data_IF_945272241976
#
_entry.id   IF_945272241976
#
_cell.length_a   1.000
_cell.length_b   1.000
_cell.length_c   1.000
_cell.angle_alpha   90.00
_cell.angle_beta   90.00
_cell.angle_gamma   90.00
#
_symmetry.space_group_name_H-M   'P 1'
#
loop_
_entity.id
_entity.type
_entity.pdbx_description
1 polymer ?
#
# COMPACT_ATOMS: atom_id res chain seq x y z
N UNK A 1 -42.06 2.43 -23.30
CA UNK A 1 -41.27 2.29 -23.94
C UNK A 1 -40.11 1.25 -23.44
N UNK A 2 -39.84 -0.33 -24.72
CA UNK A 2 -39.47 -0.96 -24.13
C UNK A 2 -37.97 -1.29 -23.82
N UNK A 3 -36.95 -1.50 -23.15
CA UNK A 3 -35.69 -2.35 -22.81
C UNK A 3 -35.45 -3.32 -21.82
N UNK A 4 -35.49 -4.25 -22.91
CA UNK A 4 -35.08 -5.52 -21.40
C UNK A 4 -33.65 -5.45 -20.66
N UNK A 5 -33.11 -5.57 -19.91
CA UNK A 5 -31.78 -6.30 -19.54
C UNK A 5 -32.04 -7.41 -18.38
N UNK A 6 -31.05 -8.56 -19.35
CA UNK A 6 -31.66 -10.04 -18.47
C UNK A 6 -30.54 -9.88 -17.61
N UNK A 7 -31.49 -10.76 -16.23
CA UNK A 7 -30.58 -11.08 -15.11
C UNK A 7 -30.21 -12.71 -15.58
N UNK A 8 -29.38 -13.22 -15.48
CA UNK A 8 -28.78 -14.20 -15.68
C UNK A 8 -28.80 -14.78 -14.07
N UNK A 9 -30.04 -15.50 -13.60
CA UNK A 9 -29.60 -16.28 -12.44
C UNK A 9 -29.17 -17.50 -12.75
N UNK A 10 -27.62 -17.85 -11.93
CA UNK A 10 -27.00 -19.32 -12.12
C UNK A 10 -28.32 -20.00 -11.23
N UNK A 11 -28.39 -20.85 -11.57
CA UNK A 11 -29.05 -22.23 -10.38
C UNK A 11 -28.04 -23.00 -9.11
N UNK A 12 -28.25 -22.65 -8.44
CA UNK A 12 -28.19 -23.46 -6.86
C UNK A 12 -27.53 -24.75 -7.84
N UNK A 13 -26.27 -25.24 -7.34
CA UNK A 13 -25.64 -26.97 -7.60
C UNK A 13 -25.09 -27.27 -6.46
N UNK A 14 -25.21 -28.36 -5.61
CA UNK A 14 -25.74 -28.92 -4.28
C UNK A 14 -23.99 -29.05 -3.30
N UNK A 15 -24.30 -29.00 -2.26
CA UNK A 15 -23.76 -29.67 -1.31
C UNK A 15 -23.15 -31.14 -1.43
N UNK A 16 -22.24 -31.46 -1.47
CA UNK A 16 -21.83 -32.73 -0.94
C UNK A 16 -20.36 -32.81 -1.54
N UNK A 17 -18.78 -33.14 -0.25
CA UNK A 17 -17.76 -33.00 -0.40
C UNK A 17 -17.77 -34.77 -1.00
N UNK A 18 -18.60 -35.89 -0.84
CA UNK A 18 -18.23 -37.54 -1.07
C UNK A 18 -18.15 -37.51 -2.40
N UNK A 19 -18.61 -37.00 -3.72
CA UNK A 19 -18.48 -37.13 -4.75
C UNK A 19 -17.11 -37.30 -5.26
N UNK A 20 -16.24 -36.68 -4.68
CA UNK A 20 -15.16 -36.03 -5.04
C UNK A 20 -13.95 -37.36 -5.18
N UNK A 21 -14.05 -38.01 -3.55
CA UNK A 21 -13.71 -39.07 -2.97
C UNK A 21 -13.75 -39.93 -4.06
N UNK A 22 -15.01 -40.40 -4.33
CA UNK A 22 -15.36 -41.67 -5.22
C UNK A 22 -14.74 -41.34 -6.55
N UNK A 23 -14.32 -40.49 -6.99
CA UNK A 23 -13.77 -40.05 -8.12
C UNK A 23 -12.19 -40.54 -8.12
N UNK A 24 -11.42 -40.22 -6.88
CA UNK A 24 -9.90 -40.84 -6.47
C UNK A 24 -10.29 -41.99 -6.39
N UNK A 25 -11.19 -42.85 -5.69
CA UNK A 25 -10.93 -44.90 -5.63
C UNK A 25 -11.20 -45.04 -6.84
N UNK A 26 -11.64 -44.39 -7.97
CA UNK A 26 -11.71 -45.22 -9.20
C UNK A 26 -10.39 -45.25 -10.27
N UNK A 27 -9.51 -43.99 -9.71
CA UNK A 27 -8.68 -43.97 -10.08
C UNK A 27 -7.35 -44.46 -9.90
N UNK A 28 -7.04 -45.11 -8.51
CA UNK A 28 -6.63 -45.81 -7.80
C UNK A 28 -6.84 -47.51 -8.56
N UNK A 29 -8.13 -47.61 -8.48
CA UNK A 29 -8.46 -48.84 -9.38
C UNK A 29 -7.81 -49.46 -10.93
N UNK A 30 -7.81 -48.53 -10.97
CA UNK A 30 -7.20 -48.13 -12.83
C UNK A 30 -5.67 -48.85 -12.99
N UNK A 31 -4.96 -48.61 -12.41
CA UNK A 31 -3.77 -48.32 -12.40
C UNK A 31 -3.19 -49.81 -11.99
N UNK A 32 -3.60 -51.00 -11.18
CA UNK A 32 -3.05 -52.04 -11.22
C UNK A 32 -3.57 -52.83 -12.69
N UNK A 33 -5.02 -52.56 -13.04
CA UNK A 33 -5.53 -53.66 -14.26
C UNK A 33 -4.66 -53.57 -15.24
N UNK A 34 -4.41 -51.37 -15.96
CA UNK A 34 -2.85 -51.33 -16.88
C UNK A 34 -1.93 -51.92 -16.68
N UNK A 35 -1.23 -52.46 -15.81
CA UNK A 35 -0.15 -52.57 -15.31
C UNK A 35 -0.08 -54.39 -15.43
N UNK A 36 -1.27 -55.10 -15.12
CA UNK A 36 -1.23 -56.45 -15.55
C UNK A 36 -1.52 -56.95 -17.24
N UNK A 37 -2.15 -55.99 -17.77
CA UNK A 37 -2.29 -55.55 -19.30
C UNK A 37 -1.00 -55.47 -19.95
N UNK A 38 -0.07 -55.03 -19.47
CA UNK A 38 1.52 -54.23 -19.86
C UNK A 38 2.60 -55.50 -19.72
N UNK A 39 2.18 -56.44 -19.20
CA UNK A 39 2.96 -57.57 -18.40
C UNK A 39 3.42 -58.22 -19.39
N UNK A 40 1.67 -58.73 -19.73
CA UNK A 40 1.88 -60.49 -20.97
C UNK A 40 1.79 -59.80 -22.28
N UNK A 41 1.65 -58.47 -23.00
CA UNK A 41 2.02 -58.31 -24.54
C UNK A 41 2.98 -57.22 -24.48
N UNK A 42 4.39 -57.39 -24.85
CA UNK A 42 5.33 -56.51 -25.39
C UNK A 42 4.94 -56.02 -26.60
N UNK A 43 4.49 -56.37 -27.53
CA UNK A 43 3.87 -55.42 -28.74
C UNK A 43 3.46 -54.05 -28.76
N UNK A 44 2.71 -53.59 -28.14
CA UNK A 44 2.31 -52.07 -27.65
C UNK A 44 2.38 -51.33 -26.64
N UNK A 45 3.99 -51.39 -26.35
CA UNK A 45 4.36 -50.33 -25.45
C UNK A 45 3.79 -48.47 -25.94
N UNK A 46 3.78 -48.44 -27.36
CA UNK A 46 3.50 -47.03 -27.69
C UNK A 46 1.90 -46.76 -27.54
N UNK A 47 1.00 -47.67 -27.16
CA UNK A 47 -0.32 -48.03 -26.88
C UNK A 47 -0.59 -47.58 -25.84
N UNK A 48 0.40 -48.11 -24.80
CA UNK A 48 0.46 -47.87 -23.53
C UNK A 48 0.93 -46.32 -23.05
N UNK A 49 1.98 -45.85 -23.81
CA UNK A 49 2.50 -44.51 -23.47
C UNK A 49 1.10 -43.15 -23.97
N UNK A 50 0.45 -43.97 -25.07
CA UNK A 50 -0.81 -43.04 -25.52
C UNK A 50 -1.49 -42.61 -24.50
N UNK A 51 -2.28 -44.34 -23.78
CA UNK A 51 -3.16 -44.17 -22.53
C UNK A 51 -2.69 -43.19 -21.51
N UNK A 52 -1.29 -43.47 -21.24
CA UNK A 52 -0.74 -42.78 -19.76
C UNK A 52 -1.18 -40.92 -20.27
N UNK A 53 -0.92 -40.75 -21.87
CA UNK A 53 -0.48 -39.50 -22.01
C UNK A 53 -2.09 -38.85 -21.68
N UNK A 54 -3.43 -39.46 -22.33
CA UNK A 54 -4.27 -39.16 -22.39
C UNK A 54 -5.19 -38.95 -20.89
N UNK A 55 -4.93 -40.08 -19.75
CA UNK A 55 -5.11 -39.91 -18.60
C UNK A 55 -4.73 -38.55 -18.00
N UNK A 56 -3.24 -38.29 -18.50
CA UNK A 56 -2.81 -37.36 -17.95
C UNK A 56 -3.35 -35.51 -18.21
N UNK A 57 -3.35 -35.80 -19.71
CA UNK A 57 -3.96 -34.68 -19.95
C UNK A 57 -5.48 -34.27 -19.90
N UNK A 58 -6.26 -35.13 -19.43
CA UNK A 58 -7.71 -35.39 -19.13
C UNK A 58 -7.60 -34.81 -17.64
N UNK A 59 -6.69 -35.74 -16.69
CA UNK A 59 -6.51 -34.95 -15.63
C UNK A 59 -6.46 -32.98 -15.18
N UNK A 60 -5.41 -33.11 -15.61
CA UNK A 60 -5.21 -31.63 -16.34
C UNK A 60 -6.46 -30.64 -16.36
N UNK A 61 -6.60 -31.51 -17.45
CA UNK A 61 -8.19 -30.50 -18.27
C UNK A 61 -9.24 -30.15 -16.86
N UNK A 62 -9.16 -31.20 -16.26
CA UNK A 62 -10.11 -31.39 -15.42
C UNK A 62 -9.96 -30.57 -14.47
N UNK A 63 -8.62 -30.58 -13.68
CA UNK A 63 -7.96 -29.76 -12.91
C UNK A 63 -8.09 -28.31 -12.63
N UNK A 64 -7.60 -28.24 -14.22
CA UNK A 64 -8.05 -26.50 -14.64
C UNK A 64 -9.37 -25.50 -14.62
N UNK A 65 -10.21 -26.89 -15.35
CA UNK A 65 -11.77 -26.71 -15.08
C UNK A 65 -12.15 -25.87 -13.57
N UNK A 66 -11.72 -27.05 -12.83
CA UNK A 66 -12.01 -26.91 -11.57
C UNK A 66 -11.14 -25.15 -10.77
N UNK A 67 -10.20 -24.88 -11.42
CA UNK A 67 -9.52 -23.84 -10.19
C UNK A 67 -10.21 -22.70 -11.03
N UNK A 68 -10.74 -22.98 -12.52
CA UNK A 68 -11.03 -21.96 -13.18
C UNK A 68 -12.81 -21.43 -12.41
N UNK A 69 -13.48 -22.30 -11.81
CA UNK A 69 -14.71 -22.61 -11.40
C UNK A 69 -14.45 -21.91 -10.18
N UNK A 70 -13.59 -22.65 -9.15
CA UNK A 70 -12.78 -21.80 -7.46
C UNK A 70 -12.85 -20.03 -7.68
N UNK A 71 -11.93 -20.06 -8.99
CA UNK A 71 -11.99 -18.62 -9.11
C UNK A 71 -13.11 -17.70 -9.33
N UNK A 72 -14.02 -18.16 -10.37
CA UNK A 72 -15.39 -17.59 -10.50
C UNK A 72 -16.24 -17.49 -9.50
N UNK A 73 -16.13 -18.59 -8.69
CA UNK A 73 -17.28 -18.49 -7.60
C UNK A 73 -16.85 -17.80 -6.39
N UNK A 74 -15.52 -17.51 -6.52
CA UNK A 74 -14.98 -16.96 -4.81
C UNK A 74 -14.48 -15.24 -5.13
N UNK A 75 -15.72 -14.48 -4.94
CA UNK A 75 -15.48 -13.17 -5.00
C UNK A 75 -14.81 -12.80 -3.95
N UNK A 76 -13.75 -11.90 -4.10
CA UNK A 76 -12.68 -11.75 -2.50
C UNK A 76 -12.78 -10.43 -2.36
N UNK A 77 -14.06 -9.76 -3.21
CA UNK A 77 -14.73 -8.29 -2.57
C UNK A 77 -16.25 -8.04 -2.73
N UNK A 78 -16.44 -7.10 -2.11
CA UNK A 78 -17.98 -6.33 -2.29
C UNK A 78 -17.90 -5.64 -3.15
N UNK A 79 -18.43 -5.16 -4.26
CA UNK A 79 -18.41 -4.19 -5.48
C UNK A 79 -20.22 -3.61 -4.77
N UNK A 80 -20.11 -2.47 -5.04
CA UNK A 80 -21.26 -1.45 -4.56
C UNK A 80 -21.52 -0.48 -5.65
N UNK A 81 -22.58 -0.67 -6.31
CA UNK A 81 -22.66 0.78 -7.31
C UNK A 81 -23.56 1.90 -6.22
N UNK A 82 -23.19 3.11 -6.82
CA UNK A 82 -23.34 4.34 -5.95
C UNK A 82 -24.95 4.24 -5.91
N UNK A 83 -25.43 3.81 -6.93
CA UNK A 83 -27.57 4.10 -7.02
C UNK A 83 -27.98 3.46 -6.00
N UNK A 84 -27.41 2.33 -5.07
CA UNK A 84 -27.58 1.85 -3.82
C UNK A 84 -27.58 2.87 -2.96
N UNK A 85 -26.86 3.97 -2.89
CA UNK A 85 -26.58 5.07 -1.48
C UNK A 85 -27.10 5.99 -1.60
N UNK A 86 -28.08 6.29 -1.25
CA UNK A 86 -28.71 8.20 -0.93
C UNK A 86 -28.63 8.19 0.13
N UNK A 87 -28.39 9.40 0.74
CA UNK A 87 -28.15 10.61 0.50
C UNK A 87 -27.27 11.73 0.85
N UNK A 88 -27.45 13.05 0.54
CA UNK A 88 -28.25 14.23 -0.80
C UNK A 88 -27.08 14.46 -1.88
N UNK A 89 -27.85 15.26 -2.32
CA UNK A 89 -27.52 15.73 -4.00
C UNK A 89 -25.86 16.60 -3.94
N UNK A 90 -24.75 16.42 -3.95
CA UNK A 90 -23.94 17.14 -4.99
C UNK A 90 -23.47 16.36 -5.69
N UNK A 91 -23.21 16.64 -6.78
CA UNK A 91 -22.61 15.53 -8.22
C UNK A 91 -21.37 14.75 -8.18
N UNK A 92 -21.62 13.61 -7.40
CA UNK A 92 -21.00 12.33 -7.41
C UNK A 92 -20.77 11.19 -8.63
N UNK A 93 -20.15 11.60 -9.60
CA UNK A 93 -19.71 10.54 -10.32
C UNK A 93 -20.03 9.31 -9.73
N UNK A 94 -20.65 8.20 -10.56
CA UNK A 94 -20.64 6.90 -10.12
C UNK A 94 -19.82 6.37 -9.55
N UNK A 95 -19.15 6.14 -8.48
CA UNK A 95 -17.76 5.44 -7.80
C UNK A 95 -17.85 3.88 -7.20
N UNK A 96 -17.86 3.26 -8.09
CA UNK A 96 -17.80 2.09 -7.53
C UNK A 96 -16.90 1.74 -6.32
N UNK A 97 -17.67 1.70 -5.06
CA UNK A 97 -17.02 1.18 -4.12
C UNK A 97 -16.66 -0.43 -3.98
N UNK A 98 -15.61 -0.65 -4.02
CA UNK A 98 -14.90 -1.81 -3.68
C UNK A 98 -14.70 -2.28 -2.45
N UNK A 99 -14.90 -3.11 -1.30
CA UNK A 99 -14.14 -3.39 -0.53
C UNK A 99 -13.64 -4.71 0.03
N UNK A 100 -12.65 -5.00 0.35
CA UNK A 100 -11.71 -6.48 -0.03
C UNK A 100 -12.79 -6.95 1.17
N UNK A 101 -12.91 -8.15 1.48
CA UNK A 101 -13.43 -9.04 2.55
C UNK A 101 -12.36 -9.09 4.28
N UNK A 102 -11.32 -9.17 3.67
CA UNK A 102 -10.12 -8.94 4.59
C UNK A 102 -10.09 -7.84 5.45
N UNK A 103 -10.61 -6.84 4.77
CA UNK A 103 -10.19 -5.04 5.70
C UNK A 103 -11.65 -5.09 6.38
N UNK A 104 -12.81 -5.53 6.23
CA UNK A 104 -13.92 -5.55 6.73
C UNK A 104 -13.80 -5.97 8.23
N UNK A 105 -13.28 -5.09 9.22
CA UNK A 105 -13.35 -5.05 10.65
C UNK A 105 -14.07 -5.72 11.30
N UNK A 106 -15.69 -5.21 11.35
CA UNK A 106 -16.83 -5.04 12.07
C UNK A 106 -17.89 -4.88 10.94
N UNK A 107 -19.03 -5.40 11.46
CA UNK A 107 -20.30 -5.06 10.62
C UNK A 107 -21.54 -5.41 11.58
N UNK A 108 -22.28 -3.93 11.65
CA UNK A 108 -23.13 -3.56 13.10
C UNK A 108 -24.81 -3.30 12.44
N UNK A 109 -25.55 -3.58 12.60
CA UNK A 109 -27.29 -2.84 12.38
C UNK A 109 -27.31 -2.04 13.42
N UNK A 110 -26.90 -0.20 12.73
CA UNK A 110 -27.14 1.04 13.58
C UNK A 110 -28.55 1.33 13.52
N UNK A 111 -29.63 2.07 14.25
CA UNK A 111 -30.95 2.83 14.42
C UNK A 111 -30.32 4.00 14.14
N UNK A 112 -30.71 4.24 12.99
CA UNK A 112 -30.19 6.27 12.88
C UNK A 112 -31.57 6.54 12.49
N UNK A 113 -32.75 7.61 13.55
CA UNK A 113 -33.32 8.22 13.28
C UNK A 113 -34.39 7.16 12.97
N UNK A 114 -35.13 6.19 14.04
CA UNK A 114 -35.88 4.79 13.93
C UNK A 114 -35.72 4.26 12.69
N UNK A 115 -34.88 4.32 12.06
CA UNK A 115 -34.85 3.14 10.94
C UNK A 115 -33.30 2.13 11.32
N UNK A 116 -33.38 0.99 10.76
CA UNK A 116 -32.48 0.62 10.74
C UNK A 116 -31.53 0.62 9.59
N UNK A 117 -30.24 1.05 9.87
CA UNK A 117 -28.91 1.12 8.72
C UNK A 117 -27.70 -0.10 8.89
N UNK A 118 -27.35 -0.68 8.10
CA UNK A 118 -26.54 -1.69 8.11
C UNK A 118 -24.99 -0.53 7.79
N UNK A 119 -24.05 -1.24 9.05
CA UNK A 119 -22.92 -0.34 8.84
C UNK A 119 -21.96 -1.64 8.48
N UNK A 120 -21.16 -1.57 7.53
CA UNK A 120 -19.56 -1.96 7.26
C UNK A 120 -18.74 -1.01 7.63
N UNK A 121 -17.80 -1.81 8.86
CA UNK A 121 -16.57 -0.91 9.30
C UNK A 121 -15.89 -1.86 8.51
N UNK A 122 -15.15 -0.78 7.97
CA UNK A 122 -13.28 -1.70 7.50
C UNK A 122 -12.31 -0.44 7.83
N UNK A 123 -11.05 -0.93 6.91
CA UNK A 123 -9.82 -0.24 7.60
C UNK A 123 -9.83 1.11 7.07
N UNK A 124 -10.71 1.39 5.80
CA UNK A 124 -10.57 2.91 4.99
C UNK A 124 -11.88 3.85 5.86
N UNK A 125 -12.96 3.35 7.00
CA UNK A 125 -13.86 3.61 7.16
C UNK A 125 -15.19 3.24 7.38
N UNK A 126 -16.11 3.48 7.32
CA UNK A 126 -17.51 3.28 7.65
C UNK A 126 -18.68 3.45 6.18
N UNK A 127 -19.13 2.27 5.71
CA UNK A 127 -19.85 2.44 4.84
C UNK A 127 -21.13 2.21 5.59
N UNK A 128 -21.92 3.05 5.55
CA UNK A 128 -23.73 3.07 5.59
C UNK A 128 -24.49 2.69 4.74
N UNK A 129 -25.10 1.65 4.83
CA UNK A 129 -26.20 0.98 3.87
C UNK A 129 -27.54 0.95 4.36
N UNK A 130 -28.17 2.35 3.69
CA UNK A 130 -29.89 2.04 3.92
C UNK A 130 -30.41 0.74 3.27
N UNK A 131 -31.33 0.52 3.81
CA UNK A 131 -32.53 -0.64 3.31
C UNK A 131 -33.20 0.31 2.09
N UNK A 132 -33.63 1.06 1.78
CA UNK A 132 -33.94 1.59 0.43
C UNK A 132 -32.72 1.75 -0.77
N UNK A 133 -31.46 1.02 -0.13
CA UNK A 133 -30.63 0.69 -1.82
C UNK A 133 -31.14 -0.46 -1.87
N UNK A 134 -31.94 -1.59 -1.90
CA UNK A 134 -32.36 -2.62 -2.57
C UNK A 134 -33.68 -2.40 -2.40
N UNK A 135 -34.44 -2.77 -3.66
CA UNK A 135 -36.19 -2.88 -3.80
C UNK A 135 -36.42 -3.31 -3.03
N UNK A 136 -36.01 -4.39 -2.41
CA UNK A 136 -37.12 -5.03 -1.05
C UNK A 136 -36.13 -4.96 -0.13
N UNK A 137 -36.93 -5.48 1.00
CA UNK A 137 -36.43 -5.67 2.87
C UNK A 137 -35.56 -6.82 2.54
N UNK A 138 -36.40 -7.70 1.72
CA UNK A 138 -35.83 -9.13 1.54
C UNK A 138 -34.80 -9.55 0.97
N UNK A 139 -34.58 -8.45 -0.14
CA UNK A 139 -33.42 -8.31 -0.71
C UNK A 139 -32.39 -7.62 -0.05
N UNK A 140 -32.46 -6.29 1.05
CA UNK A 140 -31.62 -6.46 1.89
C UNK A 140 -31.34 -7.28 3.15
N UNK A 141 -31.96 -8.19 3.46
CA UNK A 141 -31.78 -8.69 4.58
C UNK A 141 -30.83 -9.87 3.80
N UNK A 142 -31.44 -10.60 2.68
CA UNK A 142 -30.30 -11.51 2.15
C UNK A 142 -29.29 -11.03 1.81
N UNK A 143 -28.86 -9.87 1.61
CA UNK A 143 -27.64 -9.36 1.15
C UNK A 143 -26.72 -9.14 2.20
N UNK A 144 -27.26 -8.75 2.91
CA UNK A 144 -26.89 -8.69 4.49
C UNK A 144 -26.05 -9.79 5.15
N UNK A 145 -27.27 -10.90 5.04
CA UNK A 145 -27.02 -12.48 5.21
C UNK A 145 -25.26 -12.94 4.59
N UNK A 146 -25.58 -12.61 3.20
CA UNK A 146 -24.51 -13.11 2.23
C UNK A 146 -23.05 -12.83 2.98
N UNK A 147 -23.07 -10.69 2.81
CA UNK A 147 -22.00 -10.49 3.75
C UNK A 147 -21.25 -10.68 4.91
N UNK A 148 -22.31 -10.75 6.34
CA UNK A 148 -22.11 -11.90 6.91
C UNK A 148 -21.12 -13.21 6.79
N UNK A 149 -22.17 -14.05 6.32
CA UNK A 149 -21.76 -15.70 5.89
C UNK A 149 -19.79 -15.28 5.28
N UNK A 150 -19.92 -14.38 4.22
CA UNK A 150 -18.69 -14.50 3.68
C UNK A 150 -17.02 -13.70 4.70
N UNK A 151 -17.69 -12.76 5.65
CA UNK A 151 -16.92 -12.15 6.12
C UNK A 151 -16.39 -12.56 7.33
N UNK A 152 -17.05 -13.49 7.74
CA UNK A 152 -16.96 -14.87 9.01
C UNK A 152 -15.49 -15.36 9.21
N UNK A 153 -15.08 -15.48 8.42
CA UNK A 153 -13.81 -16.32 8.12
C UNK A 153 -12.61 -15.21 8.68
N UNK A 154 -12.86 -14.13 8.14
CA UNK A 154 -11.93 -12.77 8.40
C UNK A 154 -12.38 -12.04 9.90
N UNK A 155 -13.34 -11.99 10.35
CA UNK A 155 -13.80 -11.38 11.48
C UNK A 155 -13.60 -11.94 12.57
N UNK A 156 -13.01 -13.62 12.81
CA UNK A 156 -12.57 -14.06 13.85
C UNK A 156 -11.51 -14.73 14.18
N UNK A 157 -10.65 -13.60 13.66
CA UNK A 157 -8.80 -13.84 13.86
C UNK A 157 -8.42 -12.74 14.14
N UNK A 158 -8.70 -11.95 14.38
CA UNK A 158 -8.35 -10.34 14.89
C UNK A 158 -8.60 -10.08 16.28
N UNK A 159 -7.70 -10.66 17.27
CA UNK A 159 -7.27 -10.44 18.46
C UNK A 159 -5.40 -9.63 18.91
N UNK A 160 -5.41 -10.04 17.35
CA UNK A 160 -4.28 -9.25 16.89
C UNK A 160 -4.61 -7.68 16.44
N UNK A 161 -4.41 -6.34 17.04
CA UNK A 161 -4.73 -5.78 16.53
C UNK A 161 -4.74 -4.86 14.83
N UNK A 162 -5.63 -5.17 14.24
CA UNK A 162 -5.86 -5.50 12.73
C UNK A 162 -5.14 -4.29 12.09
N UNK A 163 -4.15 -4.28 11.29
CA UNK A 163 -3.30 -3.38 10.52
C UNK A 163 -3.89 -2.26 10.21
N UNK A 164 -3.52 -0.54 10.42
CA UNK A 164 -4.37 0.27 10.28
C UNK A 164 -3.65 0.80 8.95
N UNK A 165 -3.99 1.76 8.01
CA UNK A 165 -4.38 1.92 6.21
C UNK A 165 -2.44 2.43 7.03
N UNK A 166 -2.14 3.32 7.82
CA UNK A 166 -1.07 3.90 7.71
C UNK A 166 0.05 2.53 7.85
N UNK A 167 0.31 1.09 8.82
CA UNK A 167 1.00 -0.16 8.99
C UNK A 167 1.27 -0.59 7.33
N UNK A 168 -0.47 -0.69 6.63
CA UNK A 168 -0.30 -0.94 5.44
C UNK A 168 0.52 0.16 4.35
N UNK A 169 0.37 1.18 4.45
CA UNK A 169 1.47 1.63 3.85
C UNK A 169 2.95 2.18 4.26
N UNK A 170 3.20 2.03 5.70
CA UNK A 170 4.70 1.92 6.00
C UNK A 170 5.01 0.75 5.75
N UNK A 171 4.51 -0.71 5.64
CA UNK A 171 5.29 -2.01 4.71
C UNK A 171 5.61 -2.28 3.73
N UNK A 172 4.48 -1.60 2.70
CA UNK A 172 4.30 -1.85 1.19
C UNK A 172 5.79 -0.35 0.98
N UNK A 173 5.63 0.54 1.41
CA UNK A 173 7.06 1.52 1.51
C UNK A 173 8.22 0.84 1.65
N UNK A 174 8.23 0.47 2.83
CA UNK A 174 9.61 -0.23 3.37
C UNK A 174 10.10 -1.84 2.31
N UNK A 175 8.85 -2.48 2.06
CA UNK A 175 8.88 -3.38 1.26
C UNK A 175 9.80 -3.37 -0.44
N UNK A 176 8.65 -2.07 -1.00
CA UNK A 176 9.72 -1.56 -2.33
C UNK A 176 10.85 -1.46 -2.13
N UNK A 177 10.88 -0.60 -1.31
CA UNK A 177 12.40 0.40 -1.00
C UNK A 177 13.28 -0.41 -1.31
N UNK A 178 13.05 -1.65 0.17
CA UNK A 178 14.20 -2.67 0.64
C UNK A 178 14.55 -3.28 -1.04
N UNK A 179 13.52 -3.83 -1.89
CA UNK A 179 13.55 -4.66 -2.88
C UNK A 179 14.50 -3.90 -3.96
N UNK A 180 14.04 -2.24 -4.04
CA UNK A 180 14.73 -1.54 -5.01
C UNK A 180 16.40 -1.21 -4.87
N UNK A 181 17.23 -1.37 -3.52
CA UNK A 181 18.54 -1.08 -3.02
C UNK A 181 18.68 -2.77 -2.73
N UNK A 182 18.31 -3.80 -3.13
CA UNK A 182 18.80 -4.97 -2.87
C UNK A 182 20.15 -4.75 -4.31
N UNK A 183 21.81 -5.04 -3.70
CA UNK A 183 22.80 -4.80 -4.66
C UNK A 183 23.14 -6.63 -4.93
N UNK A 184 23.78 -6.60 -6.21
CA UNK A 184 24.24 -8.06 -6.85
C UNK A 184 24.60 -9.08 -6.06
N UNK A 185 24.95 -8.45 -4.98
CA UNK A 185 25.20 -9.57 -3.99
C UNK A 185 23.90 -10.40 -2.89
N UNK A 186 23.18 -9.92 -3.44
CA UNK A 186 21.68 -9.68 -2.42
C UNK A 186 22.00 -9.03 -0.74
N UNK A 187 22.98 -8.36 -0.79
CA UNK A 187 23.00 -7.33 0.39
C UNK A 187 22.18 -5.54 -0.06
N UNK A 188 21.71 -5.29 1.22
CA UNK A 188 20.89 -4.05 1.07
C UNK A 188 22.13 -3.05 0.72
N UNK A 189 22.24 -2.12 0.18
CA UNK A 189 22.17 -0.84 0.18
C UNK A 189 22.06 0.11 1.25
N UNK A 190 22.10 0.01 2.75
CA UNK A 190 21.35 1.00 3.64
C UNK A 190 21.65 2.04 3.50
N UNK A 191 23.11 2.44 3.28
CA UNK A 191 22.99 4.01 3.52
C UNK A 191 22.17 4.96 1.75
N UNK A 192 22.65 3.97 1.02
CA UNK A 192 21.54 4.57 -0.12
C UNK A 192 20.27 4.95 0.26
N UNK A 193 19.64 3.46 0.45
CA UNK A 193 18.13 3.11 1.15
C UNK A 193 17.83 5.01 1.96
N UNK A 194 18.55 5.02 3.34
CA UNK A 194 18.28 5.85 4.39
C UNK A 194 18.40 7.24 3.87
N UNK A 195 19.38 7.04 2.30
CA UNK A 195 19.71 8.54 1.62
C UNK A 195 18.24 8.99 1.35
N UNK A 196 17.44 7.92 0.65
CA UNK A 196 16.49 7.75 -0.35
C UNK A 196 15.31 8.10 0.14
N UNK A 197 15.01 7.80 1.45
CA UNK A 197 13.84 7.48 2.92
C UNK A 197 14.04 9.25 2.99
N UNK A 198 15.55 10.19 3.13
CA UNK A 198 15.01 11.40 4.03
C UNK A 198 15.11 11.94 2.47
N UNK A 199 15.29 12.16 1.47
CA UNK A 199 14.90 12.36 0.17
C UNK A 199 13.29 12.91 -0.08
N UNK A 200 12.88 11.10 -0.04
CA UNK A 200 11.75 11.05 -0.14
C UNK A 200 10.50 12.01 0.92
N UNK A 201 11.10 11.78 2.22
CA UNK A 201 10.48 11.96 3.27
C UNK A 201 10.30 13.94 3.22
N UNK A 202 11.55 14.51 2.51
CA UNK A 202 11.65 15.89 2.96
C UNK A 202 10.67 16.36 1.49
N UNK A 203 10.63 15.91 0.18
CA UNK A 203 9.77 16.48 -0.45
C UNK A 203 8.24 16.22 -0.37
N UNK A 204 8.09 14.99 0.47
CA UNK A 204 6.58 14.43 1.04
C UNK A 204 6.31 15.59 1.34
N UNK A 205 6.59 16.42 2.17
CA UNK A 205 6.16 17.43 3.69
C UNK A 205 6.01 18.57 2.56
N UNK A 206 6.67 18.90 1.58
CA UNK A 206 6.35 19.75 0.49
C UNK A 206 5.12 19.70 -0.18
N UNK A 207 4.74 18.37 -0.78
CA UNK A 207 4.20 18.18 -1.80
C UNK A 207 2.79 17.70 -0.55
N UNK A 208 2.93 17.50 0.33
CA UNK A 208 1.67 17.36 1.32
C UNK A 208 1.35 19.08 1.60
N UNK A 209 2.20 19.98 2.10
CA UNK A 209 1.68 21.15 2.28
C UNK A 209 0.85 21.60 1.11
N UNK A 210 1.17 21.39 -0.11
CA UNK A 210 0.84 22.14 -1.25
C UNK A 210 -0.12 21.48 -1.45
N UNK A 211 -0.65 20.37 -1.68
CA UNK A 211 -1.78 19.41 -1.54
C UNK A 211 -3.03 20.09 -0.75
N UNK A 212 -2.55 20.18 0.64
CA UNK A 212 -3.31 21.08 1.57
C UNK A 212 -3.81 22.24 1.47
N UNK A 213 -2.68 22.54 1.34
CA UNK A 213 -3.17 24.45 1.50
C UNK A 213 -3.40 24.79 0.17
N UNK A 214 -2.90 24.76 -1.19
CA UNK A 214 -3.21 24.92 -2.37
C UNK A 214 -4.10 24.17 -2.83
N UNK A 215 -3.99 23.11 -2.74
CA UNK A 215 -5.14 22.28 -3.64
C UNK A 215 -6.48 22.02 -3.05
N UNK A 216 -6.63 21.94 -1.79
CA UNK A 216 -8.03 21.67 -1.24
C UNK A 216 -8.51 22.75 -0.52
N UNK A 217 -7.43 23.86 0.10
CA UNK A 217 -7.90 25.43 0.66
C UNK A 217 -7.68 26.43 -0.16
N UNK A 218 -7.65 26.30 -1.71
CA UNK A 218 -6.98 27.21 -2.73
C UNK A 218 -6.31 28.56 -2.53
N UNK A 219 -5.32 28.31 -1.40
CA UNK A 219 -4.40 29.49 -0.89
C UNK A 219 -3.44 29.63 -2.17
N UNK A 220 -2.79 30.85 -2.33
CA UNK A 220 -1.88 30.60 -3.47
C UNK A 220 -0.27 30.50 -2.65
N UNK A 221 0.43 30.30 -3.84
CA UNK A 221 1.81 29.67 -3.25
C UNK A 221 2.57 30.64 -2.34
N UNK A 222 2.01 32.04 -2.90
CA UNK A 222 3.61 32.63 -1.96
C UNK A 222 2.56 33.40 -0.38
N UNK A 223 1.68 32.59 0.03
CA UNK A 223 0.56 32.63 1.14
C UNK A 223 1.30 31.47 2.01
N UNK A 224 2.07 30.56 1.49
CA UNK A 224 2.21 29.12 1.94
C UNK A 224 3.78 29.61 2.09
N UNK A 225 4.66 29.93 0.96
CA UNK A 225 6.19 29.76 0.88
C UNK A 225 7.08 31.31 0.19
N UNK A 226 7.97 31.21 1.03
CA UNK A 226 8.85 32.24 0.73
C UNK A 226 9.69 31.54 -0.53
N UNK A 227 9.16 31.80 -1.89
CA UNK A 227 10.38 31.54 -2.99
C UNK A 227 11.93 32.43 -2.93
N UNK A 228 12.56 31.57 -3.14
CA UNK A 228 14.32 32.38 -3.13
C UNK A 228 14.32 32.19 -4.73
N UNK A 229 14.33 32.65 -5.60
CA UNK A 229 15.33 32.76 -6.81
C UNK A 229 16.84 32.99 -6.75
N UNK A 230 17.33 31.77 -7.57
CA UNK A 230 19.10 31.91 -7.61
C UNK A 230 19.34 32.40 -8.58
N UNK A 231 21.03 33.01 -9.25
CA UNK A 231 21.54 33.66 -10.14
C UNK A 231 21.14 32.56 -11.30
N UNK A 232 21.34 31.56 -11.19
CA UNK A 232 21.02 30.61 -12.27
C UNK A 232 19.81 29.94 -12.51
N UNK A 233 18.49 31.01 -11.97
CA UNK A 233 17.09 30.69 -12.24
C UNK A 233 16.80 29.32 -12.03
N UNK A 234 17.26 28.81 -10.71
CA UNK A 234 17.01 27.62 -9.76
C UNK A 234 15.65 28.75 -8.79
N UNK A 235 14.59 28.02 -8.55
CA UNK A 235 13.95 28.08 -7.76
C UNK A 235 13.87 27.26 -6.60
N UNK A 236 14.06 27.95 -5.38
CA UNK A 236 13.82 27.09 -4.14
C UNK A 236 12.79 27.32 -3.02
N UNK A 237 12.22 26.38 -2.28
CA UNK A 237 10.62 27.15 -1.38
C UNK A 237 11.43 27.20 -0.18
N UNK A 238 10.84 27.54 0.88
CA UNK A 238 11.29 28.08 2.32
C UNK A 238 9.56 28.15 2.96
N UNK A 239 9.43 27.56 4.29
CA UNK A 239 8.31 28.06 5.00
C UNK A 239 8.64 27.37 6.45
N UNK A 240 8.25 28.23 7.14
CA UNK A 240 7.84 27.91 8.63
C UNK A 240 7.28 26.93 9.01
N UNK A 241 6.20 26.68 8.32
CA UNK A 241 5.29 25.13 8.57
C UNK A 241 6.37 23.92 8.31
N UNK A 242 8.03 24.21 6.82
CA UNK A 242 8.79 23.13 6.90
C UNK A 242 9.29 22.45 8.24
N UNK A 243 9.95 23.74 8.85
CA UNK A 243 10.96 23.91 10.01
C UNK A 243 9.84 23.43 10.73
N UNK A 244 8.28 23.60 11.26
CA UNK A 244 8.27 22.67 12.36
C UNK A 244 7.48 21.16 11.97
N UNK A 245 7.88 20.84 10.68
CA UNK A 245 7.39 19.44 10.58
C UNK A 245 8.88 19.03 10.82
N UNK A 246 10.16 19.33 9.99
CA UNK A 246 11.20 19.23 10.05
C UNK A 246 12.03 19.01 11.41
N UNK A 247 11.97 19.63 12.27
CA UNK A 247 12.59 19.69 13.48
C UNK A 247 11.91 20.09 14.88
N UNK A 248 10.38 20.47 15.06
CA UNK A 248 9.86 20.81 16.14
C UNK A 248 9.87 19.59 17.26
N UNK A 249 10.40 19.69 18.33
CA UNK A 249 10.90 19.11 19.89
C UNK A 249 9.50 18.31 20.57
N UNK A 250 8.44 19.31 20.05
CA UNK A 250 7.13 19.27 20.95
C UNK A 250 6.69 17.30 20.97
N UNK A 251 6.30 16.48 22.44
CA UNK A 251 6.31 15.92 22.33
C UNK A 251 4.28 15.51 21.59
N UNK A 252 3.59 16.79 21.71
CA UNK A 252 2.19 15.92 20.89
C UNK A 252 2.29 16.32 19.61
N UNK A 253 3.38 17.05 18.77
CA UNK A 253 3.15 17.26 17.54
C UNK A 253 4.63 16.97 16.79
N UNK A 254 4.87 15.39 16.52
CA UNK A 254 6.06 14.75 16.05
C UNK A 254 7.03 15.95 14.73
N UNK A 255 7.52 15.53 14.69
CA UNK A 255 8.37 16.37 13.52
C UNK A 255 9.56 14.99 12.90
N UNK A 256 10.10 15.00 11.77
CA UNK A 256 11.15 14.14 11.02
C UNK A 256 12.01 13.76 12.14
N UNK A 257 13.10 15.13 12.65
CA UNK A 257 13.64 14.63 13.63
C UNK A 257 13.29 13.95 14.92
N UNK A 258 11.96 14.15 15.44
CA UNK A 258 11.80 13.37 16.54
C UNK A 258 11.67 12.21 16.75
N UNK A 259 10.98 11.81 15.56
CA UNK A 259 10.84 10.06 15.27
C UNK A 259 12.10 9.69 14.79
N UNK A 260 12.97 10.41 14.34
CA UNK A 260 14.08 9.72 13.86
C UNK A 260 14.87 9.82 15.58
N UNK A 261 14.73 10.76 16.39
CA UNK A 261 15.54 11.04 17.86
C UNK A 261 15.21 9.72 18.51
N UNK A 262 13.61 9.41 18.55
CA UNK A 262 13.02 8.36 18.76
C UNK A 262 13.54 6.98 19.03
N UNK A 263 13.66 6.63 17.49
CA UNK A 263 14.83 5.52 16.89
C UNK A 263 16.04 5.23 17.15
N UNK A 264 16.80 6.69 17.40
CA UNK A 264 18.17 6.52 17.97
C UNK A 264 18.12 6.07 19.68
N UNK A 265 16.88 6.38 20.32
CA UNK A 265 17.12 6.05 21.93
C UNK A 265 16.85 4.39 21.92
N UNK A 266 15.92 4.09 20.99
CA UNK A 266 15.86 2.94 21.39
C UNK A 266 16.80 1.80 20.70
N UNK A 267 17.50 2.11 20.00
CA UNK A 267 18.98 1.39 19.11
C UNK A 267 20.12 1.44 20.58
N UNK A 268 19.54 2.45 21.28
CA UNK A 268 20.52 2.88 22.78
C UNK A 268 21.58 3.77 21.91
N UNK A 269 21.15 4.88 21.05
CA UNK A 269 21.93 5.69 20.75
C UNK A 269 22.02 7.39 21.41
N UNK A 270 22.64 7.84 21.23
CA UNK A 270 22.07 9.55 21.66
C UNK A 270 21.44 10.31 20.46
N UNK A 271 20.26 10.97 20.72
CA UNK A 271 19.91 11.52 19.31
C UNK A 271 20.60 12.84 19.04
N UNK A 272 22.09 12.91 19.40
CA UNK A 272 22.91 14.30 18.75
C UNK A 272 23.23 14.86 17.30
N UNK A 273 22.26 14.86 16.89
CA UNK A 273 22.36 15.38 15.08
C UNK A 273 21.78 16.83 15.76
N UNK A 274 23.23 17.48 14.76
CA UNK A 274 23.50 19.07 15.22
C UNK A 274 22.39 19.24 13.65
N UNK A 275 20.73 19.24 14.15
CA UNK A 275 20.40 19.61 12.75
C UNK A 275 20.67 21.27 13.11
N UNK A 276 21.05 22.15 13.34
CA UNK A 276 21.39 23.83 13.05
C UNK A 276 22.82 23.75 12.49
N UNK A 277 23.46 23.23 12.46
CA UNK A 277 24.69 22.72 11.41
C UNK A 277 24.62 21.92 10.54
N UNK A 278 23.50 21.15 10.30
CA UNK A 278 22.72 20.62 9.10
C UNK A 278 21.84 22.09 8.21
N UNK A 279 21.41 22.39 8.84
CA UNK A 279 20.46 23.68 8.08
C UNK A 279 20.90 24.77 7.60
N UNK A 280 22.48 24.59 8.27
CA UNK A 280 23.13 25.89 7.70
C UNK A 280 23.96 25.35 7.02
N UNK A 281 24.29 24.16 6.53
CA UNK A 281 24.90 23.85 5.41
C UNK A 281 24.37 23.89 4.11
N UNK A 282 23.24 23.04 4.84
CA UNK A 282 22.21 23.45 2.98
C UNK A 282 21.73 24.60 2.89
N UNK A 283 21.80 25.03 3.38
CA UNK A 283 21.26 27.00 3.10
C UNK A 283 22.34 27.50 2.28
N UNK A 284 24.01 27.01 2.91
CA UNK A 284 25.04 27.94 2.11
C UNK A 284 25.25 27.31 1.22
N UNK A 285 24.33 26.37 0.38
CA UNK A 285 24.95 25.49 -0.39
C UNK A 285 23.52 25.52 -1.95
N UNK A 286 22.55 26.96 -1.02
CA UNK A 286 21.47 27.01 -2.19
C UNK A 286 22.03 27.69 -3.73
N UNK A 287 21.94 27.17 -4.59
CA UNK A 287 22.04 27.69 -5.92
C UNK A 287 23.54 27.41 -6.46
N UNK A 288 23.86 26.29 -5.30
CA UNK A 288 25.23 25.92 -6.14
C UNK A 288 24.58 24.36 -6.73
N UNK A 289 25.81 23.57 -7.15
CA UNK A 289 25.52 22.82 -7.92
C UNK A 289 25.43 21.31 -7.07
N UNK A 290 26.64 21.46 -5.85
CA UNK A 290 26.28 20.51 -5.02
C UNK A 290 25.42 20.57 -4.10
N UNK A 291 24.09 21.76 -4.19
CA UNK A 291 22.96 21.40 -3.66
C UNK A 291 22.63 20.21 -3.34
N UNK A 292 22.01 19.71 -1.79
CA UNK A 292 21.35 18.42 -1.89
C UNK A 292 22.76 17.35 -2.32
N UNK A 293 23.56 17.36 -2.97
CA UNK A 293 24.87 16.41 -2.45
C UNK A 293 25.10 15.79 -1.19
N UNK A 294 25.22 14.57 -0.80
CA UNK A 294 25.56 13.97 0.58
C UNK A 294 27.17 13.86 0.59
N UNK A 295 28.04 14.78 0.60
CA UNK A 295 28.94 14.97 1.13
C UNK A 295 29.68 13.21 1.82
N UNK A 296 30.56 12.68 1.33
CA UNK A 296 30.73 11.60 2.07
C UNK A 296 30.82 11.65 3.34
N UNK A 297 30.40 10.94 3.81
CA UNK A 297 30.18 10.83 5.47
C UNK A 297 30.70 9.63 6.17
N UNK A 298 31.89 9.98 6.83
CA UNK A 298 32.57 8.55 7.88
C UNK A 298 32.66 7.43 7.25
N UNK A 299 33.37 7.99 5.48
CA UNK A 299 34.09 6.88 4.71
C UNK A 299 32.69 6.05 3.51
N UNK A 300 31.21 6.47 3.74
CA UNK A 300 30.09 6.19 2.85
C UNK A 300 29.61 7.28 2.34
N UNK A 301 29.57 6.78 0.87
CA UNK A 301 29.26 7.44 -0.27
C UNK A 301 27.79 6.88 -0.77
N UNK A 302 26.63 7.40 -0.25
CA UNK A 302 25.25 6.53 -0.80
C UNK A 302 25.52 6.69 -2.83
N UNK A 303 24.90 5.46 -3.25
CA UNK A 303 25.09 5.40 -4.94
C UNK A 303 24.67 6.09 -5.60
N UNK A 304 23.01 6.53 -5.06
CA UNK A 304 22.37 7.60 -5.66
C UNK A 304 22.15 8.67 -4.90
N UNK A 305 21.89 9.89 -5.76
CA UNK A 305 21.54 11.05 -5.56
C UNK A 305 20.39 11.30 -5.04
N UNK A 306 20.00 12.44 -3.64
CA UNK A 306 18.38 12.36 -3.60
C UNK A 306 17.78 12.83 -4.57
N UNK A 307 18.48 14.09 -5.34
CA UNK A 307 17.29 14.23 -6.45
C UNK A 307 17.00 13.24 -7.82
N UNK A 308 17.97 12.11 -7.79
CA UNK A 308 18.04 11.26 -8.59
C UNK A 308 16.75 10.21 -7.78
N UNK A 309 16.85 10.00 -6.58
CA UNK A 309 15.92 9.11 -6.25
C UNK A 309 14.41 9.59 -6.43
N UNK A 310 14.21 10.90 -5.99
CA UNK A 310 13.35 11.62 -6.12
C UNK A 310 12.77 11.38 -8.03
N UNK A 311 13.70 11.80 -8.51
CA UNK A 311 13.06 11.14 -10.14
C UNK A 311 13.03 10.38 -10.46
N UNK A 312 13.76 9.24 -10.01
CA UNK A 312 12.77 7.48 -10.07
C UNK A 312 11.68 7.49 -9.41
N UNK A 313 11.22 7.28 -8.31
CA UNK A 313 10.97 6.90 -7.09
C UNK A 313 9.44 7.97 -7.25
N UNK A 314 9.34 9.51 -7.19
CA UNK A 314 8.20 9.89 -6.51
C UNK A 314 7.08 9.42 -6.83
N UNK A 315 6.98 9.35 -8.56
CA UNK A 315 5.35 9.07 -9.12
C UNK A 315 4.88 7.88 -8.53
N UNK A 316 5.38 6.75 -8.10
CA UNK A 316 5.27 5.58 -7.21
C UNK A 316 4.80 5.99 -6.17
N UNK A 317 5.30 7.24 -5.03
CA UNK A 317 5.12 7.04 -3.65
C UNK A 317 3.96 8.19 -3.73
N UNK A 318 4.06 9.33 -4.38
CA UNK A 318 2.80 10.12 -4.19
C UNK A 318 1.23 9.33 -4.83
N UNK A 319 1.45 8.41 -5.39
CA UNK A 319 0.24 7.44 -5.32
C UNK A 319 0.02 6.68 -4.71
N UNK A 320 0.73 5.97 -3.88
CA UNK A 320 0.53 5.34 -2.64
C UNK A 320 0.07 6.56 -1.24
N UNK A 321 0.79 7.40 -1.35
CA UNK A 321 0.17 8.15 -0.44
C UNK A 321 -1.15 8.68 -0.38
N UNK A 322 -1.47 9.15 -2.06
CA UNK A 322 -2.68 9.69 -2.29
C UNK A 322 -3.95 8.37 -1.84
N UNK A 323 -3.47 7.02 -2.37
CA UNK A 323 -4.31 6.10 -2.24
C UNK A 323 -4.65 5.79 -1.15
N UNK A 324 -3.67 5.37 -0.47
CA UNK A 324 -3.78 5.19 0.93
C UNK A 324 -4.24 5.82 2.20
N UNK A 325 -3.52 7.00 1.78
CA UNK A 325 -3.46 8.08 3.05
C UNK A 325 -4.69 8.90 2.90
N UNK A 326 -4.63 9.86 1.86
CA UNK A 326 -5.74 10.31 1.19
C UNK A 326 -6.54 11.54 2.27
N UNK A 327 -6.44 11.63 3.09
CA UNK A 327 -6.57 12.32 4.80
C UNK A 327 -5.33 12.85 4.86
N UNK A 328 -5.33 14.37 5.60
CA UNK A 328 -3.79 14.77 5.91
C UNK A 328 -2.46 14.94 5.18
N UNK A 329 -2.54 15.49 3.76
CA UNK A 329 -1.71 15.30 3.52
C UNK A 329 -0.09 15.81 4.17
N UNK A 330 -0.65 17.07 4.29
CA UNK A 330 0.45 17.91 5.32
C UNK A 330 1.47 16.92 6.12
N UNK A 331 1.05 15.76 6.74
CA UNK A 331 2.01 14.75 7.56
C UNK A 331 2.56 13.40 6.56
N UNK A 332 2.68 13.42 5.11
CA UNK A 332 3.04 12.52 4.48
C UNK A 332 4.65 12.17 4.63
N UNK A 333 5.24 13.54 5.01
CA UNK A 333 7.06 13.39 4.95
C UNK A 333 6.70 12.17 6.60
N UNK A 334 6.11 12.62 7.68
CA UNK A 334 6.07 11.91 9.05
C UNK A 334 6.15 10.41 8.38
N UNK A 335 4.84 9.96 7.90
CA UNK A 335 4.69 8.43 7.46
C UNK A 335 5.72 8.19 6.63
N UNK A 336 6.86 8.87 5.98
CA UNK A 336 8.04 8.48 5.21
C UNK A 336 8.82 8.02 6.56
N UNK A 337 9.22 8.79 7.14
CA UNK A 337 10.34 9.05 8.59
C UNK A 337 9.95 8.27 9.48
N UNK A 338 8.53 7.69 9.76
CA UNK A 338 8.48 6.15 10.56
C UNK A 338 9.16 5.11 9.93
N UNK A 339 8.89 5.04 8.43
CA UNK A 339 9.48 4.22 7.78
C UNK A 339 11.32 3.83 7.71
N UNK A 340 11.37 4.80 7.83
CA UNK A 340 12.98 5.12 8.25
C UNK A 340 13.13 4.81 9.85
N UNK A 341 12.20 5.05 10.76
CA UNK A 341 12.16 4.85 12.05
C UNK A 341 12.50 3.23 12.42
N UNK A 342 11.65 2.98 11.75
CA UNK A 342 11.51 0.96 11.64
C UNK A 342 12.58 0.53 11.14
N UNK A 343 13.17 1.08 10.03
CA UNK A 343 14.06 0.13 9.25
C UNK A 343 15.64 0.81 10.30
N UNK A 344 15.80 1.86 10.80
CA UNK A 344 16.72 2.20 11.84
C UNK A 344 16.42 1.35 12.62
N UNK A 345 15.84 0.96 13.36
CA UNK A 345 15.51 -0.01 14.92
C UNK A 345 15.65 -1.65 14.24
N UNK A 346 15.40 -1.98 13.17
CA UNK A 346 15.58 -3.67 12.63
C UNK A 346 16.70 -3.79 12.30
N UNK A 347 17.28 -2.71 11.68
CA UNK A 347 18.69 -3.35 11.18
C UNK A 347 20.07 -2.42 12.08
N UNK A 348 19.68 -2.03 12.98
CA UNK A 348 20.93 -1.36 14.20
C UNK A 348 22.62 -2.14 13.91
N UNK A 349 21.92 -3.51 13.40
CA UNK A 349 23.64 -4.31 13.89
C UNK A 349 23.89 -4.68 12.44
N UNK A 350 23.57 -4.03 11.46
CA UNK A 350 23.87 -4.02 10.00
C UNK A 350 25.12 -2.59 9.90
N UNK A 351 24.51 -1.56 10.40
CA UNK A 351 24.93 -0.19 9.70
C UNK A 351 24.95 0.72 11.07
N UNK A 352 25.89 1.97 11.59
CA UNK A 352 25.74 2.80 12.00
C UNK A 352 24.23 3.73 12.25
N UNK A 353 22.99 3.33 13.30
CA UNK A 353 22.13 4.22 13.39
C UNK A 353 22.37 5.63 13.60
N UNK A 354 23.25 6.22 14.39
CA UNK A 354 23.40 7.74 14.18
C UNK A 354 23.61 8.25 12.55
N UNK A 355 24.56 7.22 11.93
CA UNK A 355 25.13 7.77 10.44
C UNK A 355 23.57 7.91 9.39
N UNK A 356 22.57 6.77 9.64
CA UNK A 356 21.50 6.78 9.11
C UNK A 356 20.63 8.31 9.05
N UNK A 357 20.66 8.01 10.73
CA UNK A 357 19.81 9.23 10.80
C UNK A 357 20.56 10.66 10.31
N UNK A 358 21.61 10.86 10.68
CA UNK A 358 22.16 12.02 10.11
C UNK A 358 22.35 11.87 8.63
N UNK A 359 22.09 10.95 7.74
CA UNK A 359 21.92 10.88 6.22
C UNK A 359 20.55 11.35 5.84
N UNK A 360 19.12 10.70 6.86
CA UNK A 360 17.75 11.11 6.15
C UNK A 360 18.15 12.14 6.92
N UNK A 361 18.58 12.87 7.96
CA UNK A 361 18.30 14.55 8.05
C UNK A 361 18.72 15.60 7.10
N UNK A 362 20.08 15.39 6.18
CA UNK A 362 20.40 15.85 5.63
C UNK A 362 19.93 16.16 4.30
N UNK A 363 19.18 15.08 4.04
CA UNK A 363 18.17 14.77 2.50
C UNK A 363 16.89 15.74 2.97
N UNK A 364 16.43 14.89 4.32
CA UNK A 364 14.97 15.83 4.51
C UNK A 364 15.14 17.38 4.53
N UNK A 365 16.01 17.94 4.86
CA UNK A 365 16.39 19.62 4.91
C UNK A 365 16.51 19.80 3.57
N UNK A 366 17.17 19.16 2.45
CA UNK A 366 17.52 20.31 1.47
C UNK A 366 16.29 19.58 0.43
N UNK A 367 15.99 18.44 0.19
CA UNK A 367 15.21 17.90 -0.47
C UNK A 367 13.71 18.47 0.04
N UNK A 368 13.21 18.86 1.29
CA UNK A 368 11.94 19.92 1.42
C UNK A 368 11.82 21.04 1.10
N UNK A 369 12.80 22.04 0.14
CA UNK A 369 13.09 22.90 -0.46
C UNK A 369 12.88 23.42 -1.92
N UNK A 370 13.04 22.08 -2.69
CA UNK A 370 13.64 21.87 -4.08
C UNK A 370 12.37 22.23 -4.93
N UNK A 371 12.71 22.51 -6.18
CA UNK A 371 11.63 23.05 -6.87
C UNK A 371 10.88 21.42 -7.66
N UNK A 372 9.13 21.54 -7.08
CA UNK A 372 8.84 20.64 -7.51
C UNK A 372 8.46 19.93 -9.10
N UNK A 373 9.16 20.76 -9.99
CA UNK A 373 9.34 21.39 -11.77
C UNK A 373 10.77 20.23 -11.44
N UNK A 374 11.07 19.97 -11.06
CA UNK A 374 12.57 19.33 -10.98
C UNK A 374 12.56 17.35 -10.90
N UNK A 375 11.57 17.17 -10.04
CA UNK A 375 11.22 15.92 -9.77
C UNK A 375 10.04 15.52 -10.77
N UNK A 376 8.99 16.17 -10.96
CA UNK A 376 7.80 15.74 -11.90
C UNK A 376 8.45 16.20 -13.30
N UNK A 377 8.39 14.51 -13.84
CA UNK A 377 8.56 14.75 -15.57
C UNK A 377 7.45 15.58 -16.26
N UNK A 378 8.08 16.04 -16.98
CA UNK A 378 6.51 17.32 -17.89
C UNK A 378 5.77 16.23 -18.74
#
# INVERSE_FOLDING_TARGET
>A
MTALMEEKIYPYAPKDGKNFLIFMWSVVGIIPLVTYCLYNNFSSLALGLLFIAWITLTGMALWFSYAMVKLKLSPNSIRLTLDSIIAPVNAFSTRLVTIPYPTIQDMRMHKVEGRSVFAIIYQQGHLKIHPSALSSRAQFDDFIENIFLRSKPYIKKNNSKSPTVVDIFKEELKTFLLATYIKHDQEVDFYTLFSALGALSGFATQAGLRQQYMVQEGLAEAQIFTTVQTTNNDTYYFAVVFDDLLFRLDPKNPSIYSILADGLKVTGHNPSIDIHHLAKISASKVGHEDYGIIAETQGYTPTEQPLETLQKHWSKISTMLINQLGQGPAIWGLFIAYVAQELLIAEKDHFSPELAAHLVMTNVISMSKIDPIKVIPH
#
